data_IF_179690332868
#
_entry.id   IF_179690332868
#
_cell.length_a   1.000
_cell.length_b   1.000
_cell.length_c   1.000
_cell.angle_alpha   90.00
_cell.angle_beta   90.00
_cell.angle_gamma   90.00
#
_symmetry.space_group_name_H-M   'P 1'
#
loop_
_entity.id
_entity.type
_entity.pdbx_description
1 polymer ?
#
# COMPACT_ATOMS: atom_id res chain seq x y z
N UNK A 1 13.16 -14.32 -2.77
CA UNK A 1 12.34 -14.23 -1.06
C UNK A 1 11.83 -13.35 -1.02
N UNK A 2 12.05 -12.06 -1.81
CA UNK A 2 11.52 -11.02 -1.43
C UNK A 2 9.92 -11.02 -1.78
N UNK A 3 10.16 -11.57 -3.03
CA UNK A 3 8.86 -12.10 -4.37
C UNK A 3 7.16 -11.98 -3.06
N UNK A 4 7.52 -12.66 -2.25
CA UNK A 4 6.34 -12.83 -1.36
C UNK A 4 5.94 -12.34 0.02
N UNK A 5 6.62 -11.61 -0.33
CA UNK A 5 6.43 -10.03 0.88
C UNK A 5 5.51 -8.95 -0.21
N UNK A 6 5.73 -8.70 -0.87
CA UNK A 6 5.07 -7.55 -1.89
C UNK A 6 3.68 -7.95 -2.58
N UNK A 7 2.78 -7.29 -2.22
CA UNK A 7 1.37 -7.16 -2.68
C UNK A 7 0.98 -6.09 -3.39
N UNK A 8 0.62 -6.17 -4.63
CA UNK A 8 -0.41 -5.14 -5.36
C UNK A 8 -1.58 -4.99 -5.42
N UNK A 9 -2.40 -4.38 -4.56
CA UNK A 9 -3.95 -3.90 -4.98
C UNK A 9 -4.20 -3.05 -5.30
N UNK A 10 -4.99 -3.48 -7.18
CA UNK A 10 -6.11 -2.60 -8.09
C UNK A 10 -6.74 -1.26 -7.21
N UNK A 11 -6.28 0.20 -7.38
CA UNK A 11 -7.10 0.99 -6.80
C UNK A 11 -7.78 1.82 -8.23
N UNK A 12 -9.26 1.50 -8.46
CA UNK A 12 -10.06 2.50 -9.74
C UNK A 12 -9.40 3.51 -9.21
N UNK A 13 -9.59 4.49 -10.71
CA UNK A 13 -9.58 5.93 -10.53
C UNK A 13 -11.16 6.61 -9.95
N UNK A 14 -11.15 7.16 -8.95
CA UNK A 14 -12.63 8.02 -8.45
C UNK A 14 -13.11 8.42 -9.75
N UNK A 15 -14.20 8.61 -9.97
CA UNK A 15 -15.08 9.42 -10.78
C UNK A 15 -14.88 10.72 -10.85
N UNK A 16 -15.25 11.27 -9.88
CA UNK A 16 -14.36 12.66 -9.54
C UNK A 16 -13.39 13.00 -7.89
N UNK A 17 -12.94 13.61 -8.21
CA UNK A 17 -11.85 14.20 -6.91
C UNK A 17 -11.59 15.31 -6.86
N UNK A 18 -11.34 16.03 -5.36
CA UNK A 18 -11.44 17.29 -5.51
C UNK A 18 -10.09 18.17 -5.50
N UNK A 19 -9.28 16.73 -5.86
CA UNK A 19 -7.73 17.27 -6.09
C UNK A 19 -7.11 16.39 -6.43
N UNK A 20 -6.34 15.83 -7.33
CA UNK A 20 -5.43 15.07 -7.76
C UNK A 20 -4.23 14.58 -6.96
N UNK A 21 -4.38 15.66 -5.34
CA UNK A 21 -3.35 14.88 -4.66
C UNK A 21 -3.90 13.68 -2.97
N UNK A 22 -5.35 13.58 -3.83
CA UNK A 22 -6.31 12.79 -3.25
C UNK A 22 -7.12 11.75 -3.79
N UNK A 23 -6.70 10.32 -3.19
CA UNK A 23 -7.62 9.59 -3.93
C UNK A 23 -8.48 8.70 -2.82
N UNK A 24 -9.90 9.18 -2.60
CA UNK A 24 -10.58 8.80 -1.51
C UNK A 24 -10.36 7.28 -1.56
N UNK A 25 -10.81 6.68 -2.68
CA UNK A 25 -11.33 5.15 -2.33
C UNK A 25 -9.70 4.70 -1.98
N UNK A 26 -8.38 5.11 -2.45
CA UNK A 26 -7.37 4.53 -1.76
C UNK A 26 -7.43 4.36 -0.61
N UNK A 27 -7.36 5.92 -0.24
CA UNK A 27 -7.05 6.36 1.56
C UNK A 27 -8.29 5.30 2.34
N UNK A 28 -9.18 4.59 2.06
CA UNK A 28 -10.19 3.93 2.33
C UNK A 28 -10.18 2.53 2.69
N UNK A 29 -9.59 2.16 1.27
CA UNK A 29 -8.89 0.97 1.24
C UNK A 29 -7.59 0.87 2.26
N UNK A 30 -6.54 1.90 2.41
CA UNK A 30 -5.36 1.93 3.01
C UNK A 30 -6.20 1.68 4.22
N UNK A 31 -7.05 2.44 4.85
CA UNK A 31 -7.71 2.52 6.44
C UNK A 31 -8.27 1.10 6.81
N UNK A 32 -9.22 1.04 5.68
CA UNK A 32 -9.43 -0.44 5.98
C UNK A 32 -8.61 -1.58 6.24
N UNK A 33 -7.45 -1.54 5.29
CA UNK A 33 -6.72 -2.82 5.35
C UNK A 33 -5.77 -2.46 6.84
N UNK A 34 -5.70 -1.33 7.41
CA UNK A 34 -5.12 -0.80 8.93
C UNK A 34 -5.96 -1.82 9.81
N UNK A 35 -7.29 -1.17 9.51
CA UNK A 35 -8.39 -1.77 10.75
C UNK A 35 -8.13 -3.25 10.61
N UNK A 36 -7.82 -3.96 9.72
CA UNK A 36 -8.51 -5.59 9.78
C UNK A 36 -6.57 -5.87 10.17
N UNK A 37 -5.54 -5.20 9.85
CA UNK A 37 -3.82 -5.58 10.67
C UNK A 37 -3.90 -5.37 12.23
N UNK A 38 -5.38 -4.62 12.51
CA UNK A 38 -5.22 -4.32 13.76
C UNK A 38 -6.02 -5.35 14.84
N UNK A 39 -7.55 -5.34 13.88
CA UNK A 39 -8.50 -7.07 14.97
C UNK A 39 -8.22 -8.13 14.48
N UNK A 40 -6.82 -8.32 13.55
CA UNK A 40 -6.48 -9.91 13.61
C UNK A 40 -5.71 -9.98 14.78
N UNK A 41 -4.77 -9.35 15.33
CA UNK A 41 -4.17 -9.26 16.89
C UNK A 41 -4.33 -8.09 17.63
N UNK A 42 -5.27 -7.98 17.96
CA UNK A 42 -5.42 -6.44 19.27
C UNK A 42 -4.42 -6.38 20.05
N UNK A 43 -3.95 -7.54 21.00
CA UNK A 43 -3.48 -7.75 22.19
C UNK A 43 -2.24 -7.54 21.79
N UNK A 44 -1.18 -7.77 20.40
CA UNK A 44 0.08 -7.76 20.38
C UNK A 44 0.48 -6.38 19.32
N UNK A 45 -1.11 -5.85 19.10
CA UNK A 45 -0.56 -4.33 18.43
C UNK A 45 -0.15 -3.60 18.89
N UNK A 46 1.23 -2.49 18.18
CA UNK A 46 2.24 -1.94 18.42
C UNK A 46 2.19 -0.49 17.41
N UNK A 47 1.43 0.02 17.75
CA UNK A 47 1.22 1.84 16.80
C UNK A 47 2.49 1.91 16.56
N UNK A 48 3.76 1.93 16.51
CA UNK A 48 5.23 2.16 16.20
C UNK A 48 6.04 0.94 15.87
N UNK A 49 5.70 0.00 15.56
CA UNK A 49 6.14 -1.03 15.15
C UNK A 49 5.08 -2.26 14.31
N UNK A 50 4.10 -2.64 14.43
CA UNK A 50 3.48 -3.15 13.62
C UNK A 50 2.47 -2.61 12.34
N UNK A 51 2.29 -1.41 11.81
CA UNK A 51 1.73 -0.77 10.81
C UNK A 51 2.31 0.46 10.63
N UNK A 52 2.75 0.46 9.03
CA UNK A 52 3.20 2.44 8.81
C UNK A 52 2.40 2.83 7.51
N UNK A 53 1.83 3.48 6.84
CA UNK A 53 1.48 4.16 5.98
C UNK A 53 2.53 5.01 4.82
N UNK A 54 2.65 5.34 3.82
CA UNK A 54 3.30 6.06 3.35
C UNK A 54 2.68 6.47 2.14
N UNK A 55 2.58 7.76 1.79
CA UNK A 55 1.69 8.10 0.81
C UNK A 55 2.38 9.35 0.34
N UNK A 56 2.28 9.66 -1.43
CA UNK A 56 3.28 10.85 -2.11
C UNK A 56 2.64 12.32 -1.19
N UNK A 57 1.59 12.41 -0.78
CA UNK A 57 1.10 13.89 -0.93
C UNK A 57 0.26 13.95 0.43
N UNK A 58 0.67 14.71 1.12
CA UNK A 58 -0.02 15.36 2.50
C UNK A 58 -1.54 15.37 2.59
N UNK A 59 -2.27 15.54 1.75
CA UNK A 59 -3.55 15.70 1.99
C UNK A 59 -4.13 14.02 1.77
N UNK A 60 -3.75 13.31 1.18
CA UNK A 60 -3.70 11.89 1.32
C UNK A 60 -3.52 11.71 2.72
N UNK A 61 -2.76 12.18 3.51
CA UNK A 61 -2.59 11.80 4.85
C UNK A 61 -3.68 11.74 5.41
N UNK A 62 -4.27 13.40 5.65
CA UNK A 62 -5.24 13.67 5.81
C UNK A 62 -6.54 12.66 5.90
N UNK A 63 -6.83 12.50 4.31
CA UNK A 63 -8.16 11.76 4.14
C UNK A 63 -7.73 10.34 4.83
N UNK A 64 -7.02 9.71 5.11
CA UNK A 64 -6.27 8.39 5.37
C UNK A 64 -6.89 8.53 6.82
N UNK A 65 -6.30 9.49 7.56
CA UNK A 65 -6.47 10.00 8.61
C UNK A 65 -8.09 9.63 9.31
N UNK A 66 -9.11 10.62 8.52
CA UNK A 66 -10.13 10.86 8.62
C UNK A 66 -11.28 9.93 8.58
N UNK A 67 -10.48 8.32 7.64
CA UNK A 67 -11.10 7.42 7.37
C UNK A 67 -10.83 6.26 8.69
N UNK A 68 -9.84 6.64 9.44
CA UNK A 68 -9.37 5.86 10.24
C UNK A 68 -9.41 6.31 11.89
N UNK A 69 -10.15 7.49 12.09
CA UNK A 69 -10.84 8.20 12.95
C UNK A 69 -12.53 7.74 12.76
N UNK A 70 -12.71 7.26 11.67
CA UNK A 70 -14.59 6.64 11.88
C UNK A 70 -14.62 5.40 12.39
N UNK A 71 -13.74 4.69 12.77
CA UNK A 71 -13.41 3.59 13.44
C UNK A 71 -13.67 3.49 14.76
N UNK A 72 -13.23 4.32 14.84
CA UNK A 72 -13.25 5.52 16.53
C UNK A 72 -12.21 4.04 17.36
N UNK A 73 -11.41 3.67 16.92
CA UNK A 73 -9.90 2.55 17.24
C UNK A 73 -9.04 3.62 17.64
N UNK A 74 -8.83 4.20 18.95
CA UNK A 74 -7.58 4.87 19.52
C UNK A 74 -6.12 4.10 19.46
N UNK A 75 -6.05 3.20 19.24
CA UNK A 75 -4.51 2.18 19.06
C UNK A 75 -4.37 3.29 17.42
N UNK A 76 -5.40 3.30 16.82
CA UNK A 76 -4.90 3.60 15.23
C UNK A 76 -4.49 5.19 14.67
N UNK A 77 -5.04 5.72 15.68
CA UNK A 77 -4.43 7.15 15.84
C UNK A 77 -2.95 7.58 16.10
N UNK A 78 -2.42 6.43 16.71
CA UNK A 78 -0.53 6.43 16.92
C UNK A 78 0.15 6.11 15.80
N UNK A 79 -0.36 5.60 14.71
CA UNK A 79 0.45 5.30 13.92
C UNK A 79 1.03 5.79 12.59
N UNK A 80 2.46 5.36 12.32
CA UNK A 80 3.06 6.41 11.64
C UNK A 80 2.27 6.61 10.06
N UNK A 81 1.88 7.98 9.76
CA UNK A 81 1.11 7.93 8.20
C UNK A 81 1.90 9.19 7.73
N UNK A 82 2.87 9.22 6.75
CA UNK A 82 3.81 10.09 6.77
C UNK A 82 4.11 9.77 4.84
N UNK A 83 4.88 11.01 4.58
CA UNK A 83 5.70 11.13 3.02
C UNK A 83 6.66 10.45 3.16
N UNK A 84 7.26 9.83 1.94
CA UNK A 84 8.37 9.55 1.55
C UNK A 84 9.83 9.79 2.71
N UNK A 85 9.78 11.32 2.02
CA UNK A 85 10.98 11.74 2.46
C UNK A 85 10.60 12.04 4.04
N UNK A 86 9.53 12.08 4.11
CA UNK A 86 9.77 11.91 6.46
C UNK A 86 9.45 10.80 6.54
N UNK A 87 8.85 9.79 6.13
CA UNK A 87 9.33 8.32 6.58
C UNK A 87 10.77 7.88 7.01
N UNK A 88 11.15 8.42 7.76
CA UNK A 88 12.86 7.91 8.15
C UNK A 88 13.20 6.87 9.43
N UNK A 89 13.66 6.15 8.95
CA UNK A 89 14.45 5.53 9.96
C UNK A 89 13.73 4.41 11.00
N UNK A 90 12.76 4.55 10.80
CA UNK A 90 11.81 2.84 11.33
C UNK A 90 11.28 2.06 10.32
N UNK A 91 11.63 0.66 10.85
CA UNK A 91 10.64 -0.12 10.03
C UNK A 91 9.64 -0.65 10.48
N UNK A 92 8.31 -0.97 10.27
CA UNK A 92 7.10 -1.49 10.51
C UNK A 92 6.96 -3.08 9.78
N UNK A 93 6.25 -3.87 10.73
CA UNK A 93 5.96 -5.46 9.76
C UNK A 93 5.42 -5.41 8.96
N UNK A 94 4.15 -4.28 8.61
CA UNK A 94 3.52 -3.82 7.77
C UNK A 94 3.88 -2.43 7.18
N UNK A 95 3.85 -2.69 5.84
CA UNK A 95 3.99 -1.07 5.29
C UNK A 95 3.05 -1.11 4.26
N UNK A 96 2.12 -0.11 4.09
CA UNK A 96 1.31 0.12 3.23
C UNK A 96 1.86 1.49 2.45
N UNK A 97 1.59 1.37 1.23
CA UNK A 97 2.24 2.27 0.04
C UNK A 97 1.13 2.74 -0.75
N UNK A 98 0.65 3.58 -0.82
CA UNK A 98 -0.02 4.30 -1.60
C UNK A 98 0.13 5.23 -2.84
N UNK A 99 0.25 5.05 -3.80
CA UNK A 99 0.34 5.43 -4.88
C UNK A 99 0.02 6.89 -5.21
N UNK A 100 -1.26 7.15 -4.75
CA UNK A 100 -2.20 8.40 -4.90
C UNK A 100 -2.22 8.97 -6.38
N UNK A 101 -2.47 7.74 -7.50
CA UNK A 101 -2.40 8.57 -8.62
C UNK A 101 -2.86 8.26 -9.40
N UNK A 102 -3.94 9.78 -10.02
CA UNK A 102 -5.14 9.33 -11.02
C UNK A 102 -5.10 10.07 -11.96
N UNK A 103 -3.46 11.02 -12.68
CA UNK A 103 -3.21 11.57 -13.87
C UNK A 103 -1.84 10.99 -13.87
N UNK A 104 -1.55 10.98 -16.20
CA UNK A 104 -0.84 10.43 -15.91
C UNK A 104 0.76 11.42 -15.52
N UNK A 105 0.75 13.07 -15.73
CA UNK A 105 2.05 13.94 -15.15
C UNK A 105 2.27 13.27 -13.64
N UNK A 106 1.57 12.81 -12.54
CA UNK A 106 1.96 12.16 -11.94
C UNK A 106 3.05 11.57 -11.36
N UNK A 107 3.06 10.92 -12.69
CA UNK A 107 4.01 9.50 -12.89
C UNK A 107 5.99 10.30 -12.70
N UNK A 108 5.90 11.49 -13.25
CA UNK A 108 6.78 12.35 -13.06
C UNK A 108 7.52 12.56 -11.81
N UNK A 109 6.43 13.09 -11.15
CA UNK A 109 6.80 13.34 -9.55
C UNK A 109 6.72 12.04 -8.80
N UNK A 110 6.42 10.88 -9.00
CA UNK A 110 6.97 9.35 -7.95
C UNK A 110 8.29 9.53 -9.09
N UNK A 111 8.84 9.29 -10.05
CA UNK A 111 9.92 8.51 -10.51
C UNK A 111 10.77 9.52 -10.65
N UNK A 112 10.67 11.36 -10.05
CA UNK A 112 12.04 12.31 -9.92
C UNK A 112 12.73 11.70 -9.32
N UNK A 113 13.04 10.51 -8.68
CA UNK A 113 14.44 10.20 -7.90
C UNK A 113 15.08 8.87 -8.42
N UNK A 114 14.35 8.55 -10.02
CA UNK A 114 15.07 7.56 -10.56
C UNK A 114 16.60 7.49 -10.70
N UNK A 115 17.31 6.75 -10.30
CA UNK A 115 17.98 7.00 -10.94
C UNK A 115 18.89 5.11 -11.70
N UNK A 116 19.98 5.12 -11.92
CA UNK A 116 20.75 3.78 -12.98
C UNK A 116 22.00 3.74 -11.87
N UNK A 117 21.47 2.26 -11.65
CA UNK A 117 22.76 1.44 -10.82
C UNK A 117 22.50 0.34 -11.19
N UNK A 118 24.01 0.12 -11.88
CA UNK A 118 24.34 -1.37 -12.36
C UNK A 118 23.59 -1.63 -13.32
N UNK A 119 23.32 -0.48 -14.19
CA UNK A 119 22.05 -1.13 -15.43
C UNK A 119 20.97 -1.60 -15.25
N UNK A 120 20.75 -1.43 -14.09
CA UNK A 120 19.11 -1.48 -13.29
C UNK A 120 18.61 0.38 -12.74
N UNK A 121 17.06 0.39 -13.02
CA UNK A 121 16.71 1.32 -12.86
C UNK A 121 16.15 1.31 -11.23
N UNK A 122 16.71 2.45 -10.68
CA UNK A 122 15.94 2.65 -9.26
C UNK A 122 14.93 3.34 -8.73
N UNK A 123 14.00 2.91 -8.31
CA UNK A 123 13.30 4.36 -7.81
C UNK A 123 13.41 4.56 -6.12
N UNK A 124 13.82 5.52 -5.94
CA UNK A 124 14.52 5.65 -4.62
C UNK A 124 13.45 5.81 -3.78
N UNK A 125 12.21 6.56 -3.73
CA UNK A 125 10.97 6.41 -2.90
C UNK A 125 10.41 4.78 -2.84
N UNK A 126 10.04 4.19 -3.73
CA UNK A 126 9.76 2.20 -3.45
C UNK A 126 10.91 2.09 -2.71
N UNK A 127 11.96 2.13 -3.01
CA UNK A 127 13.12 1.60 -2.33
C UNK A 127 13.11 2.08 -0.75
N UNK A 128 12.41 3.09 -0.19
CA UNK A 128 12.42 3.44 0.87
C UNK A 128 11.70 2.91 1.32
N UNK A 129 10.55 2.70 0.77
CA UNK A 129 9.31 2.11 1.46
C UNK A 129 9.69 0.19 1.32
N UNK A 130 10.34 -0.07 0.67
CA UNK A 130 10.56 -2.04 0.37
C UNK A 130 11.62 -2.35 1.63
N UNK A 131 12.54 -1.36 1.87
CA UNK A 131 13.23 -1.20 3.10
C UNK A 131 12.55 -1.02 4.42
N UNK A 132 11.46 -0.57 4.54
CA UNK A 132 10.71 -0.30 5.56
C UNK A 132 9.96 -1.32 5.97
N UNK A 133 9.84 -2.28 4.98
CA UNK A 133 8.76 -3.46 5.39
C UNK A 133 9.96 -4.27 5.88
N UNK A 134 9.22 -4.76 7.49
CA UNK A 134 10.05 -6.16 7.93
C UNK A 134 9.91 -7.73 7.64
N UNK A 135 8.32 -7.50 7.18
CA UNK A 135 7.73 -8.91 6.83
C UNK A 135 6.72 -8.28 5.49
N UNK A 136 6.27 -7.26 5.58
CA UNK A 136 5.04 -7.03 4.36
C UNK A 136 4.63 -5.66 3.68
N UNK A 137 5.17 -5.69 2.32
CA UNK A 137 4.49 -4.34 1.65
C UNK A 137 3.87 -4.62 0.51
N UNK A 138 2.56 -3.58 1.01
CA UNK A 138 1.07 -3.71 0.00
C UNK A 138 1.62 -2.49 -0.38
N UNK A 139 1.24 -2.24 -1.70
CA UNK A 139 1.17 -1.43 -2.70
C UNK A 139 -0.58 -1.10 -3.38
N UNK A 140 -0.54 0.24 -3.31
CA UNK A 140 -2.13 0.91 -3.92
C UNK A 140 -1.91 1.70 -4.83
N UNK A 141 -2.74 1.33 -5.85
CA UNK A 141 -2.37 2.41 -6.96
C UNK A 141 -3.41 1.66 -7.78
N UNK A 142 -3.50 2.63 -9.32
CA UNK A 142 -3.90 2.35 -9.96
C UNK A 142 -2.79 2.02 -11.56
N UNK A 143 -3.01 0.63 -11.62
CA UNK A 143 -2.12 -0.36 -12.78
C UNK A 143 -2.03 0.71 -13.96
N UNK A 144 -2.99 0.63 -14.67
CA UNK A 144 -3.22 1.14 -15.77
C UNK A 144 -2.13 2.69 -16.38
N UNK A 145 -1.92 3.32 -15.18
CA UNK A 145 -1.39 4.76 -15.07
C UNK A 145 0.22 4.46 -14.50
N UNK A 146 0.03 3.48 -13.75
CA UNK A 146 1.56 2.75 -12.84
C UNK A 146 2.57 2.12 -14.46
N UNK A 147 1.84 1.83 -15.08
CA UNK A 147 2.44 1.17 -16.15
C UNK A 147 3.08 1.80 -18.00
N UNK A 148 2.63 3.06 -17.69
CA UNK A 148 2.98 4.11 -18.81
C UNK A 148 4.75 4.16 -18.25
N UNK A 149 5.12 4.22 -17.00
CA UNK A 149 6.58 4.11 -16.68
C UNK A 149 7.21 2.37 -16.93
N UNK A 150 8.17 2.36 -17.49
CA UNK A 150 8.81 1.45 -17.61
C UNK A 150 9.37 0.43 -16.41
N UNK A 151 10.00 1.23 -15.34
CA UNK A 151 10.01 0.17 -14.13
C UNK A 151 8.61 -0.51 -13.00
N UNK A 152 7.64 0.39 -13.04
CA UNK A 152 6.48 0.33 -12.15
C UNK A 152 5.69 -1.28 -13.25
N UNK A 153 5.98 -0.95 -14.98
CA UNK A 153 5.63 -2.11 -15.64
C UNK A 153 5.99 -3.02 -15.26
N UNK A 154 7.04 -3.41 -14.82
CA UNK A 154 8.35 -4.10 -14.86
C UNK A 154 8.03 -4.82 -13.03
N UNK A 155 7.66 -4.22 -12.48
CA UNK A 155 7.00 -4.72 -11.37
C UNK A 155 5.81 -5.06 -10.87
N UNK A 156 4.93 -4.46 -11.96
CA UNK A 156 3.38 -5.38 -11.82
C UNK A 156 3.14 -6.03 -12.92
N UNK A 157 4.04 -6.20 -13.89
CA UNK A 157 3.88 -7.59 -14.63
C UNK A 157 4.64 -8.78 -13.42
N UNK A 158 5.72 -8.60 -13.41
CA UNK A 158 6.03 -9.47 -11.78
C UNK A 158 5.05 -10.10 -10.77
N UNK A 159 4.68 -9.20 -10.40
CA UNK A 159 3.62 -9.63 -9.03
C UNK A 159 2.21 -10.09 -9.53
N UNK A 160 2.20 -9.55 -10.53
CA UNK A 160 1.46 -10.68 -11.38
C UNK A 160 1.71 -12.48 -11.55
N UNK A 161 3.04 -12.37 -12.11
CA UNK A 161 3.32 -13.51 -12.75
C UNK A 161 3.68 -14.52 -11.00
N UNK A 162 3.99 -13.55 -10.12
CA UNK A 162 3.83 -14.18 -8.98
C UNK A 162 2.61 -14.50 -7.90
N UNK A 163 1.39 -14.31 -8.74
CA UNK A 163 0.04 -14.42 -8.19
C UNK A 163 -0.17 -13.19 -6.81
N UNK A 164 0.75 -12.12 -6.67
CA UNK A 164 0.49 -11.17 -5.91
C UNK A 164 0.20 -9.61 -6.63
N UNK A 165 -0.87 -9.70 -7.30
CA UNK A 165 -1.85 -9.33 -7.79
C UNK A 165 -3.07 -9.23 -7.61
N UNK A 166 -3.49 -8.09 -6.50
CA UNK A 166 -5.04 -8.57 -6.53
C UNK A 166 -6.33 -7.07 -7.26
N UNK A 167 -7.07 -8.20 -8.00
CA UNK A 167 -7.85 -6.68 -8.25
C UNK A 167 -9.59 -6.76 -8.20
N UNK A 168 -9.70 -6.45 -6.79
CA UNK A 168 -10.95 -6.20 -6.29
C UNK A 168 -11.82 -5.05 -5.71
N UNK A 169 -13.15 -5.16 -6.07
CA UNK A 169 -14.16 -4.06 -6.04
C UNK A 169 -13.92 -3.66 -4.43
N UNK A 170 -13.71 -2.11 -4.69
CA UNK A 170 -13.58 -1.62 -3.16
C UNK A 170 -14.47 -1.93 -2.28
N UNK A 171 -15.88 -1.91 -2.40
CA UNK A 171 -16.63 -2.32 -1.88
C UNK A 171 -16.65 -3.14 -1.15
N UNK A 172 -16.25 -4.43 -1.64
CA UNK A 172 -15.86 -5.95 -0.76
C UNK A 172 -14.47 -6.23 -0.04
N UNK A 173 -13.59 -5.29 -0.46
CA UNK A 173 -12.17 -5.00 0.38
C UNK A 173 -12.65 -4.02 1.44
N UNK A 174 -13.89 -3.02 1.04
CA UNK A 174 -13.48 -2.09 2.50
C UNK A 174 -14.89 -2.80 2.95
N UNK A 175 -15.66 -3.38 2.55
CA UNK A 175 -16.56 -4.23 3.75
C UNK A 175 -15.94 -5.71 4.72
N UNK A 176 -14.62 -6.02 4.67
CA UNK A 176 -14.15 -6.67 4.90
C UNK A 176 -14.40 -8.46 4.34
N UNK A 177 -15.13 -8.44 3.04
CA UNK A 177 -15.43 -9.72 2.41
C UNK A 177 -14.66 -10.05 2.03
N UNK A 178 -13.25 -9.32 1.54
CA UNK A 178 -11.80 -10.29 1.09
C UNK A 178 -11.04 -10.21 2.58
N UNK A 179 -10.43 -10.99 2.95
CA UNK A 179 -9.65 -10.93 4.12
C UNK A 179 -8.48 -11.10 3.40
N UNK A 180 -7.78 -10.37 3.15
CA UNK A 180 -6.54 -10.34 3.16
C UNK A 180 -5.63 -11.37 4.17
N UNK A 181 -5.95 -12.78 3.88
CA UNK A 181 -4.92 -13.84 4.79
C UNK A 181 -3.88 -13.49 5.04
N UNK A 182 -2.81 -13.29 5.83
CA UNK A 182 -1.87 -12.77 5.84
C UNK A 182 -1.81 -13.90 6.74
N UNK A 183 -0.80 -14.78 6.18
CA UNK A 183 -0.26 -16.51 6.93
C UNK A 183 0.68 -16.02 8.33
N UNK A 184 -0.06 -16.52 9.34
CA UNK A 184 0.82 -16.10 10.67
C UNK A 184 2.56 -16.85 10.97
N UNK A 185 3.07 -17.80 9.47
CA UNK A 185 4.78 -17.72 9.36
C UNK A 185 5.02 -17.15 8.06
N UNK A 186 5.58 -16.30 7.98
CA UNK A 186 6.67 -16.19 7.00
C UNK A 186 6.92 -16.31 5.66
N UNK A 187 5.96 -17.21 5.14
CA UNK A 187 5.58 -17.56 3.75
C UNK A 187 4.25 -17.30 3.17
N UNK A 188 4.01 -16.23 2.39
CA UNK A 188 2.73 -16.09 1.48
C UNK A 188 1.90 -14.81 1.72
N UNK A 189 2.32 -14.24 1.88
CA UNK A 189 1.66 -12.96 1.52
C UNK A 189 0.41 -13.41 0.08
N UNK A 190 -0.23 -13.97 0.03
CA UNK A 190 -1.31 -14.32 -1.05
C UNK A 190 -1.62 -15.35 -1.61
N UNK A 191 -0.49 -16.60 -1.06
CA UNK A 191 -1.18 -17.93 -2.11
C UNK A 191 -2.25 -18.56 -0.69
N UNK A 192 -3.41 -17.93 -1.15
CA UNK A 192 -4.62 -19.08 -0.66
C UNK A 192 -6.03 -18.22 -1.00
N UNK A 193 -6.70 -18.33 -2.23
CA UNK A 193 -7.73 -18.55 -2.48
C UNK A 193 -7.89 -19.87 -2.13
N UNK A 194 -8.54 -20.16 -0.84
CA UNK A 194 -8.84 -21.16 -0.37
C UNK A 194 -9.89 -21.55 -0.71
N UNK A 195 -11.27 -22.03 -1.81
CA UNK A 195 -11.64 -22.80 -1.86
C UNK A 195 -12.90 -22.73 -0.33
N UNK A 196 -14.31 -21.79 -0.50
CA UNK A 196 -14.93 -21.62 0.00
C UNK A 196 -16.14 -22.92 -0.52
N UNK A 197 -15.81 -24.48 0.05
CA UNK A 197 -16.92 -25.00 -0.21
C UNK A 197 -18.01 -24.85 0.62
#
# INVERSE_FOLDING_TARGET
>A
LATRRVAFVEVPLPEESPSDKVNAIEAEMIASTVVEIYRKDPTHFDPTRTVGVIVPYRNQIATIRRFLDSYALPPLRQITIDTVERYQGSQRDYILYGFTIQKRYQLNFLTNNVFEEEGQLIDRKLNVAMTRAREHLLLFGHSRLLTLNGLFRQLIDYLRTEESYFEIVPSDYIAGRFSVRFPKNKLSLLTQTEKVD
#
